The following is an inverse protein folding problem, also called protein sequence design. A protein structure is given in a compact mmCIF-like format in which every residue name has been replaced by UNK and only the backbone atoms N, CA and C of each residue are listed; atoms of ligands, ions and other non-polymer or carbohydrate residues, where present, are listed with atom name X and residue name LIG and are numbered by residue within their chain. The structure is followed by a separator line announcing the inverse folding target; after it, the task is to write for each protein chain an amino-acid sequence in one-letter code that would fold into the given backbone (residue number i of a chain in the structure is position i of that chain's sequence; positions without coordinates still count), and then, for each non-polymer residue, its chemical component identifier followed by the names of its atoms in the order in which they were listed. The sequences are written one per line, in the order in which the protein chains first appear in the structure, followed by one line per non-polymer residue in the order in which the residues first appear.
data_IF_395972587481
#
_entry.id   IF_395972587481
#
_cell.length_a   1.000
_cell.length_b   1.000
_cell.length_c   1.000
_cell.angle_alpha   90.00
_cell.angle_beta   90.00
_cell.angle_gamma   90.00
#
_symmetry.space_group_name_H-M   'P 1'
#
loop_
_entity.id
_entity.type
_entity.pdbx_description
1 polymer ?
#
# COMPACT_ATOMS: atom_id res chain seq x y z
N UNK A 1 -44.17 -28.11 -41.23
CA UNK A 1 -43.40 -26.67 -41.73
C UNK A 1 -43.10 -26.69 -39.92
N UNK A 2 -42.02 -26.87 -39.33
CA UNK A 2 -41.10 -26.88 -38.07
C UNK A 2 -40.28 -25.28 -37.69
N UNK A 3 -40.31 -24.43 -37.18
CA UNK A 3 -39.25 -23.52 -36.94
C UNK A 3 -38.14 -23.93 -35.56
N UNK A 4 -37.40 -23.55 -36.04
CA UNK A 4 -36.15 -24.09 -35.38
C UNK A 4 -36.06 -22.73 -34.73
N UNK A 5 -35.52 -22.60 -32.94
CA UNK A 5 -35.39 -21.64 -32.52
C UNK A 5 -33.72 -21.10 -32.50
N UNK A 6 -33.59 -20.27 -33.37
CA UNK A 6 -32.35 -19.41 -33.18
C UNK A 6 -31.47 -19.28 -31.63
N UNK A 7 -30.18 -20.23 -31.63
CA UNK A 7 -29.74 -19.75 -30.81
C UNK A 7 -28.84 -18.35 -30.75
N UNK A 8 -29.04 -17.51 -29.80
CA UNK A 8 -28.29 -16.06 -29.95
C UNK A 8 -27.32 -16.33 -28.93
N UNK A 9 -26.20 -16.40 -29.28
CA UNK A 9 -24.88 -16.39 -28.57
C UNK A 9 -24.04 -15.43 -28.31
N UNK A 10 -24.83 -14.71 -27.10
CA UNK A 10 -24.37 -13.52 -26.17
C UNK A 10 -22.86 -13.29 -25.71
N UNK A 11 -22.22 -12.76 -26.81
CA UNK A 11 -20.49 -12.84 -26.28
C UNK A 11 -20.19 -11.85 -25.54
N UNK A 12 -20.13 -12.39 -24.46
CA UNK A 12 -19.43 -11.08 -23.18
C UNK A 12 -18.58 -10.90 -23.64
N UNK A 13 -18.35 -9.83 -23.56
CA UNK A 13 -16.84 -8.46 -24.19
C UNK A 13 -16.93 -8.35 -22.73
N UNK A 14 -15.79 -8.91 -22.02
CA UNK A 14 -14.79 -8.45 -21.02
C UNK A 14 -14.14 -7.37 -21.56
N UNK A 15 -14.20 -5.93 -20.62
CA UNK A 15 -13.38 -5.05 -20.63
C UNK A 15 -11.80 -4.95 -20.74
N UNK A 16 -11.55 -4.85 -22.26
CA UNK A 16 -10.09 -5.14 -22.58
C UNK A 16 -9.59 -3.54 -20.96
N UNK A 17 -8.32 -4.58 -20.50
CA UNK A 17 -7.61 -3.18 -19.72
C UNK A 17 -7.01 -2.44 -20.53
N UNK A 18 -7.66 -1.47 -20.24
CA UNK A 18 -6.60 0.07 -20.99
C UNK A 18 -5.16 -0.67 -20.52
N UNK A 19 -4.55 -0.03 -21.80
CA UNK A 19 -3.20 -0.49 -20.78
C UNK A 19 -2.47 1.20 -20.58
N UNK A 20 -2.24 0.99 -19.48
CA UNK A 20 -2.19 2.18 -18.74
C UNK A 20 -0.44 2.06 -17.98
N UNK A 21 0.14 2.79 -18.88
CA UNK A 21 1.17 3.41 -19.21
C UNK A 21 2.20 4.43 -18.39
N UNK A 22 0.68 4.94 -17.52
CA UNK A 22 0.96 6.13 -16.59
C UNK A 22 2.16 6.03 -15.31
N UNK A 23 2.51 6.61 -15.26
CA UNK A 23 3.43 6.87 -13.74
C UNK A 23 2.96 6.39 -12.64
N UNK A 24 1.89 6.68 -12.30
CA UNK A 24 0.87 6.26 -11.40
C UNK A 24 0.02 5.50 -11.58
N UNK A 25 -0.70 4.63 -10.85
CA UNK A 25 -1.67 3.49 -10.68
C UNK A 25 -2.37 3.43 -9.91
N UNK A 26 -4.53 3.19 -9.81
CA UNK A 26 -5.15 3.74 -9.23
C UNK A 26 -6.09 2.80 -8.77
N UNK A 27 -6.81 2.25 -8.22
CA UNK A 27 -8.11 1.29 -8.04
C UNK A 27 -8.94 2.38 -7.29
N UNK A 28 -10.07 1.59 -8.03
CA UNK A 28 -11.47 1.66 -7.15
C UNK A 28 -11.47 0.79 -5.96
N UNK A 29 -12.48 1.19 -4.71
CA UNK A 29 -12.52 0.37 -3.58
C UNK A 29 -13.45 -0.42 -4.08
N UNK A 30 -14.44 -0.78 -4.97
CA UNK A 30 -14.89 -2.22 -5.51
C UNK A 30 -13.97 -3.16 -5.94
N UNK A 31 -12.82 -2.36 -6.07
CA UNK A 31 -11.59 -3.59 -6.66
C UNK A 31 -11.10 -4.48 -5.46
N UNK A 32 -10.97 -3.64 -4.49
CA UNK A 32 -10.10 -4.19 -3.19
C UNK A 32 -11.24 -5.21 -2.44
N UNK A 33 -10.62 -6.79 -2.46
CA UNK A 33 -11.67 -7.69 -2.08
C UNK A 33 -12.46 -7.53 -0.35
N UNK A 34 -11.53 -6.79 0.72
CA UNK A 34 -11.93 -6.76 1.85
C UNK A 34 -12.51 -5.38 2.17
N UNK A 35 -12.79 -4.79 1.47
CA UNK A 35 -12.97 -3.31 1.79
C UNK A 35 -14.92 -2.74 1.78
N UNK A 36 -15.22 -3.61 1.48
CA UNK A 36 -17.02 -3.91 2.36
C UNK A 36 -16.86 -4.03 3.69
N UNK A 37 -16.02 -4.91 4.22
CA UNK A 37 -16.29 -5.60 5.66
C UNK A 37 -15.27 -4.61 6.42
N UNK A 38 -14.77 -3.56 6.06
CA UNK A 38 -13.65 -2.58 6.95
C UNK A 38 -14.60 -1.88 7.85
N UNK A 39 -13.96 -0.96 8.97
CA UNK A 39 -14.71 -0.45 9.61
C UNK A 39 -14.64 1.29 8.64
N UNK A 40 -15.62 2.00 9.03
CA UNK A 40 -16.09 3.44 8.50
C UNK A 40 -14.62 3.94 8.49
N UNK A 41 -13.57 4.76 9.39
CA UNK A 41 -12.79 4.98 9.31
C UNK A 41 -11.29 4.41 8.80
N UNK A 42 -11.02 3.29 8.37
CA UNK A 42 -10.53 2.63 7.54
C UNK A 42 -10.89 2.96 6.13
N UNK A 43 -12.14 2.72 5.87
CA UNK A 43 -12.83 2.96 4.72
C UNK A 43 -12.73 4.21 4.46
N UNK A 44 -12.71 5.33 4.95
CA UNK A 44 -12.13 6.53 4.50
C UNK A 44 -10.86 6.86 4.66
N UNK A 45 -9.31 6.16 5.01
CA UNK A 45 -8.48 6.66 4.84
C UNK A 45 -8.21 5.62 3.44
N UNK A 46 -9.28 4.47 2.98
CA UNK A 46 -8.56 3.99 1.74
C UNK A 46 -9.20 4.85 1.08
N UNK A 47 -10.26 5.38 0.96
CA UNK A 47 -10.75 6.30 -0.05
C UNK A 47 -9.95 7.32 -0.26
N UNK A 48 -9.83 8.20 0.61
CA UNK A 48 -8.67 9.37 0.84
C UNK A 48 -7.24 9.17 0.06
N UNK A 49 -6.68 7.61 0.28
CA UNK A 49 -5.41 7.05 0.01
C UNK A 49 -5.71 6.86 -1.70
N UNK A 50 -6.71 6.35 -2.32
CA UNK A 50 -7.26 5.69 -3.73
C UNK A 50 -7.78 7.55 -4.57
N UNK A 51 -8.05 8.26 -3.67
CA UNK A 51 -8.33 10.15 -4.55
C UNK A 51 -6.70 10.65 -4.63
N UNK A 52 -6.00 10.22 -3.55
CA UNK A 52 -4.44 11.10 -3.84
C UNK A 52 -4.13 10.25 -5.21
N UNK A 53 -3.98 8.82 -5.25
CA UNK A 53 -3.62 8.50 -6.36
C UNK A 53 -3.92 8.89 -7.46
N UNK A 54 -5.12 9.34 -7.75
CA UNK A 54 -5.66 9.61 -9.28
C UNK A 54 -4.50 11.46 -9.35
N UNK A 55 -3.93 11.95 -8.59
CA UNK A 55 -3.51 13.08 -8.77
C UNK A 55 -1.95 13.40 -9.76
N UNK A 56 -1.63 12.27 -9.60
CA UNK A 56 -0.45 12.24 -10.91
C UNK A 56 0.54 12.79 -10.02
N UNK A 57 0.88 12.79 -8.73
CA UNK A 57 1.80 13.39 -8.06
C UNK A 57 2.92 12.32 -7.90
N UNK A 58 4.21 12.86 -8.10
CA UNK A 58 5.87 12.07 -8.15
C UNK A 58 5.99 11.81 -6.99
N UNK A 59 7.23 11.32 -6.21
CA UNK A 59 7.60 11.06 -5.66
C UNK A 59 8.96 12.38 -5.68
N UNK A 60 8.98 12.65 -4.18
CA UNK A 60 9.65 13.66 -3.38
C UNK A 60 9.99 13.96 -2.46
N UNK A 61 11.66 13.45 -1.70
CA UNK A 61 11.92 13.40 -0.70
C UNK A 61 11.47 14.57 0.44
N UNK A 62 10.98 14.29 1.29
CA UNK A 62 11.28 15.10 2.32
C UNK A 62 9.58 15.86 2.20
N UNK A 63 8.80 15.57 1.17
CA UNK A 63 7.89 16.63 1.04
C UNK A 63 6.82 15.47 1.17
N UNK A 64 5.32 16.03 2.31
CA UNK A 64 4.56 15.70 2.51
C UNK A 64 3.03 16.69 2.33
N UNK A 65 3.06 17.58 1.06
CA UNK A 65 2.05 18.54 1.10
C UNK A 65 1.72 18.26 -0.71
N UNK A 66 0.69 17.64 -1.07
CA UNK A 66 0.49 17.41 -2.61
C UNK A 66 0.39 18.34 -3.49
N UNK A 67 0.71 19.63 -2.81
CA UNK A 67 0.78 21.26 -3.55
C UNK A 67 2.12 20.80 -4.09
N UNK A 68 3.03 20.70 -3.22
CA UNK A 68 4.88 20.60 -4.26
C UNK A 68 4.59 19.63 -5.52
N UNK A 69 3.55 18.97 -5.76
CA UNK A 69 3.77 17.80 -7.18
C UNK A 69 4.19 16.14 -6.67
N UNK A 70 4.41 16.39 -5.66
CA UNK A 70 5.52 15.18 -5.01
C UNK A 70 5.23 14.52 -3.45
N UNK A 71 5.33 13.57 -3.01
CA UNK A 71 5.63 13.35 -2.04
C UNK A 71 6.49 12.42 -1.49
N UNK A 72 7.46 11.95 -0.21
CA UNK A 72 7.88 10.76 0.35
C UNK A 72 6.69 9.94 1.20
N UNK A 73 7.24 8.68 1.47
CA UNK A 73 6.54 7.55 1.52
C UNK A 73 5.72 7.75 3.17
N UNK A 74 6.95 8.11 4.09
CA UNK A 74 6.27 8.78 5.47
C UNK A 74 5.39 9.93 5.17
N UNK A 75 5.94 11.25 4.14
CA UNK A 75 4.84 12.46 4.02
C UNK A 75 3.47 11.88 3.23
N UNK A 76 3.11 10.89 2.55
CA UNK A 76 1.93 10.67 2.27
C UNK A 76 1.33 10.00 3.43
N UNK A 77 1.63 8.78 3.72
CA UNK A 77 1.18 8.17 5.24
C UNK A 77 0.46 9.51 6.24
N UNK A 78 1.47 10.57 6.66
CA UNK A 78 1.46 11.51 7.53
C UNK A 78 0.28 12.48 6.93
N UNK A 79 0.25 13.00 5.88
CA UNK A 79 -0.70 13.88 5.06
C UNK A 79 -1.99 12.99 5.20
N UNK A 80 -1.99 11.81 5.07
CA UNK A 80 -3.71 10.96 4.93
C UNK A 80 -4.05 11.09 6.35
N UNK A 81 -3.16 10.31 7.11
CA UNK A 81 -3.83 10.50 8.70
C UNK A 81 -3.96 11.47 9.43
N UNK A 82 -3.40 13.05 8.98
CA UNK A 82 -3.60 14.26 9.78
C UNK A 82 -4.75 14.53 8.90
N UNK A 83 -5.47 14.30 7.61
CA UNK A 83 -6.66 14.98 6.92
C UNK A 83 -7.63 13.89 7.31
N UNK A 84 -7.62 12.20 7.85
CA UNK A 84 -8.15 11.85 8.38
C UNK A 84 -8.63 12.23 9.95
N UNK A 85 -7.61 12.97 10.38
CA UNK A 85 -8.08 13.83 11.80
C UNK A 85 -7.30 13.21 12.63
N UNK A 86 -6.34 12.25 12.70
CA UNK A 86 -5.38 11.48 13.67
C UNK A 86 -4.63 12.62 14.12
N UNK A 87 -4.43 12.56 15.71
CA UNK A 87 -3.19 13.85 16.13
C UNK A 87 -1.85 13.09 16.16
N UNK A 88 -1.08 13.54 16.69
CA UNK A 88 0.29 13.52 16.59
C UNK A 88 1.13 12.10 15.82
N UNK A 89 0.52 12.15 14.85
CA UNK A 89 0.93 11.66 13.75
C UNK A 89 2.70 12.28 13.42
N UNK A 90 3.50 10.53 13.61
CA UNK A 90 4.75 10.85 13.78
C UNK A 90 4.87 11.46 11.62
N UNK A 91 6.31 12.15 11.10
CA UNK A 91 6.81 12.61 10.33
C UNK A 91 7.08 11.45 9.23
N UNK A 92 8.19 10.81 10.29
CA UNK A 92 8.88 10.04 9.72
C UNK A 92 8.53 8.61 10.18
N UNK A 93 8.93 7.51 8.94
CA UNK A 93 9.01 5.90 8.97
C UNK A 93 9.49 5.33 10.43
N UNK A 94 10.61 5.92 10.72
CA UNK A 94 11.39 5.62 11.83
C UNK A 94 10.16 6.02 13.48
N UNK A 95 10.18 6.92 13.35
CA UNK A 95 9.17 7.32 14.31
C UNK A 95 7.66 6.84 13.84
N UNK A 96 7.07 6.58 13.01
CA UNK A 96 6.01 5.52 12.72
C UNK A 96 6.25 4.25 12.73
N UNK A 97 6.95 3.46 13.08
CA UNK A 97 7.52 2.31 13.56
C UNK A 97 7.34 2.49 15.18
N UNK A 98 7.82 2.98 15.38
CA UNK A 98 8.40 3.73 16.99
C UNK A 98 6.66 3.55 17.43
N UNK A 99 5.91 4.73 17.21
CA UNK A 99 4.78 4.57 17.31
C UNK A 99 3.97 3.43 17.14
N UNK A 100 4.06 2.20 16.27
CA UNK A 100 2.78 1.26 16.18
C UNK A 100 3.56 0.48 17.24
N UNK A 101 5.37 0.36 17.32
CA UNK A 101 5.68 -0.67 18.21
C UNK A 101 5.22 -0.49 19.62
N UNK A 102 5.27 0.90 20.00
CA UNK A 102 4.98 1.51 21.54
C UNK A 102 4.05 0.90 22.00
N UNK A 103 3.09 1.06 21.37
CA UNK A 103 1.63 0.90 21.73
C UNK A 103 1.17 -0.79 21.18
N UNK A 104 2.04 -1.50 21.01
CA UNK A 104 2.15 -3.37 20.80
C UNK A 104 1.39 -3.59 19.61
N UNK A 105 1.01 -2.99 18.60
CA UNK A 105 0.32 -3.24 17.97
C UNK A 105 1.03 -3.69 16.35
N UNK A 106 2.43 -3.68 16.69
CA UNK A 106 3.48 -3.79 15.46
C UNK A 106 3.64 -5.65 15.67
N UNK A 107 3.56 -6.18 14.45
CA UNK A 107 3.77 -7.88 14.33
C UNK A 107 4.93 -7.64 13.16
N UNK A 108 6.22 -8.36 13.90
CA UNK A 108 7.08 -8.76 12.77
C UNK A 108 7.14 -9.45 12.17
N UNK A 109 7.56 -9.91 10.76
CA UNK A 109 7.72 -11.06 9.28
C UNK A 109 9.10 -11.10 9.14
N UNK A 110 9.64 -12.53 9.87
CA UNK A 110 10.82 -12.64 9.43
C UNK A 110 10.86 -13.62 8.02
N UNK A 111 9.93 -14.20 7.41
CA UNK A 111 10.11 -15.01 6.38
C UNK A 111 10.14 -14.28 5.18
N UNK A 112 10.35 -14.68 3.99
CA UNK A 112 10.50 -14.10 3.01
C UNK A 112 9.27 -14.90 1.52
N UNK A 113 8.53 -16.17 1.97
CA UNK A 113 7.65 -16.63 1.66
C UNK A 113 6.06 -15.61 1.38
N UNK A 114 5.70 -15.57 0.65
CA UNK A 114 4.59 -14.89 0.55
C UNK A 114 3.04 -15.17 1.18
N UNK A 115 3.11 -16.78 1.31
CA UNK A 115 2.10 -17.13 2.06
C UNK A 115 2.75 -17.82 3.18
N UNK A 116 3.32 -16.73 3.55
CA UNK A 116 3.76 -17.27 5.31
C UNK A 116 2.62 -16.52 6.30
N UNK A 117 2.26 -17.67 7.83
CA UNK A 117 1.30 -17.38 8.40
C UNK A 117 1.41 -15.91 9.14
N UNK A 118 2.76 -15.58 9.26
CA UNK A 118 2.76 -14.62 9.73
C UNK A 118 2.12 -13.35 8.91
N UNK A 119 1.44 -13.18 7.85
CA UNK A 119 0.84 -12.47 7.26
C UNK A 119 -0.86 -12.28 7.41
N UNK A 120 -1.17 -13.63 7.86
CA UNK A 120 -2.43 -14.55 8.10
C UNK A 120 -3.28 -12.84 8.85
N UNK A 121 -2.71 -12.10 10.02
CA UNK A 121 -3.08 -10.90 10.58
C UNK A 121 -3.47 -9.76 10.13
N UNK A 122 -2.14 -10.10 8.54
CA UNK A 122 -2.39 -8.26 8.15
C UNK A 122 -3.77 -8.39 7.45
N UNK A 123 -4.25 -6.61 7.93
CA UNK A 123 -5.37 -6.18 7.59
C UNK A 123 -5.78 -4.26 6.74
N UNK A 124 -6.29 -4.35 6.01
CA UNK A 124 -6.50 -3.19 5.35
C UNK A 124 -6.10 -2.10 6.19
N UNK A 125 -5.92 -0.75 6.00
CA UNK A 125 -5.26 0.03 6.86
C UNK A 125 -3.84 0.15 7.66
N UNK A 126 -3.32 -1.35 7.65
CA UNK A 126 -2.18 -1.36 8.49
C UNK A 126 -0.77 -0.85 7.57
N UNK A 127 0.03 -0.15 8.62
CA UNK A 127 0.89 0.38 8.02
C UNK A 127 2.16 -0.62 7.87
N UNK A 128 2.95 -0.58 6.73
CA UNK A 128 4.10 -1.90 6.06
C UNK A 128 5.35 -1.18 6.25
N UNK A 129 6.74 -1.90 7.18
CA UNK A 129 7.57 -1.41 7.21
C UNK A 129 8.70 -2.01 6.73
N UNK A 130 9.75 -0.98 6.17
CA UNK A 130 11.04 -1.62 5.60
C UNK A 130 11.82 -0.86 6.33
N UNK A 131 13.33 -1.44 5.98
CA UNK A 131 14.65 -1.24 6.20
C UNK A 131 15.91 -1.76 5.11
N UNK A 132 16.48 -0.55 5.06
CA UNK A 132 17.73 -1.13 3.59
C UNK A 132 17.23 -0.40 2.66
N UNK A 133 16.43 0.37 2.21
CA UNK A 133 15.72 1.69 0.89
C UNK A 133 17.05 2.35 0.63
N UNK A 134 17.20 2.42 1.51
CA UNK A 134 19.02 4.12 1.54
C UNK A 134 19.43 3.57 2.67
N UNK A 135 20.76 4.51 3.02
CA UNK A 135 21.70 4.60 4.16
C UNK A 135 21.13 5.63 4.89
N UNK A 136 21.03 5.11 6.48
CA UNK A 136 20.56 5.83 7.43
C UNK A 136 21.79 5.35 8.51
N UNK A 137 22.05 6.30 9.50
CA UNK A 137 22.66 6.21 10.23
C UNK A 137 21.68 6.64 11.56
N UNK A 138 20.87 5.82 12.00
CA UNK A 138 19.47 6.22 13.03
C UNK A 138 19.08 4.81 13.58
N UNK A 139 18.85 4.50 14.91
CA UNK A 139 18.21 3.35 15.39
C UNK A 139 16.63 3.84 15.74
N UNK A 140 15.81 2.81 15.48
CA UNK A 140 15.33 1.59 13.94
C UNK A 140 15.49 2.20 12.86
N UNK A 141 16.85 1.48 11.99
CA UNK A 141 16.44 2.07 11.18
C UNK A 141 15.74 1.94 10.18
N UNK A 142 15.20 2.34 9.96
CA UNK A 142 13.37 1.98 9.18
C UNK A 142 13.18 3.57 8.03
N UNK A 143 13.37 3.02 6.72
CA UNK A 143 13.73 3.49 5.84
C UNK A 143 12.45 4.15 4.79
N UNK A 144 11.51 3.36 5.17
CA UNK A 144 10.00 2.99 4.25
C UNK A 144 8.74 2.79 4.99
N UNK A 145 7.62 3.42 3.63
CA UNK A 145 6.20 2.89 5.21
C UNK A 145 5.44 3.05 3.92
N UNK A 146 4.21 2.16 4.02
CA UNK A 146 3.12 2.59 3.28
C UNK A 146 2.11 2.01 3.85
N UNK A 147 0.91 2.09 3.51
CA UNK A 147 -0.68 1.44 3.71
C UNK A 147 -1.14 0.28 2.82
N UNK A 148 -1.47 -0.62 4.09
CA UNK A 148 -2.29 -1.66 3.02
C UNK A 148 -3.45 -1.87 2.54
N UNK A 149 -3.77 -1.82 1.53
CA UNK A 149 -5.27 -1.94 0.86
C UNK A 149 -6.12 -3.33 0.97
N UNK A 150 -5.40 -4.56 0.78
CA UNK A 150 -5.72 -5.67 0.89
C UNK A 150 -5.85 -6.70 -0.41
N UNK A 151 -6.81 -7.01 -0.88
CA UNK A 151 -6.76 -7.54 -2.06
C UNK A 151 -7.25 -7.31 -3.14
N UNK A 152 -6.71 -7.24 -4.27
CA UNK A 152 -6.96 -7.10 -5.35
C UNK A 152 -8.02 -7.59 -6.01
N UNK A 153 -9.33 -8.14 -5.99
CA UNK A 153 -10.16 -8.43 -6.66
C UNK A 153 -10.07 -9.35 -8.11
N UNK A 154 -9.27 -8.38 -8.76
CA UNK A 154 -9.25 -9.03 -10.42
C UNK A 154 -7.67 -9.99 -10.51
N UNK A 155 -6.44 -9.73 -9.89
CA UNK A 155 -5.66 -10.52 -9.87
C UNK A 155 -5.10 -11.34 -8.58
N UNK A 156 -5.88 -11.47 -7.67
CA UNK A 156 -5.98 -12.04 -6.70
C UNK A 156 -4.25 -11.35 -5.66
N UNK A 157 -3.76 -10.61 -6.27
CA UNK A 157 -2.64 -10.11 -5.34
C UNK A 157 -2.95 -9.27 -4.27
N UNK A 158 -2.15 -9.25 -3.01
CA UNK A 158 -2.02 -8.23 -2.09
C UNK A 158 -1.52 -6.69 -2.80
N UNK A 159 -1.91 -5.66 -2.46
CA UNK A 159 -1.60 -4.31 -2.60
C UNK A 159 -1.47 -3.08 -2.03
N UNK A 160 -0.97 -2.74 -1.85
CA UNK A 160 -0.44 -1.22 -0.98
C UNK A 160 -0.80 0.33 -1.67
N UNK A 161 -0.57 1.50 -0.39
CA UNK A 161 -0.68 2.48 -1.61
C UNK A 161 0.43 3.14 -0.53
N UNK A 162 1.21 4.23 -1.27
CA UNK A 162 1.94 4.89 -0.51
C UNK A 162 2.85 5.87 -1.34
N UNK A 163 3.73 6.54 -1.96
CA UNK A 163 5.16 7.04 -2.77
C UNK A 163 6.45 6.36 -2.26
N UNK A 164 6.34 6.29 -3.94
CA UNK A 164 7.96 5.21 -4.35
C UNK A 164 8.40 5.48 -5.27
N UNK A 165 9.79 5.03 -5.99
CA UNK A 165 10.10 5.56 -6.86
C UNK A 165 11.24 4.26 -7.69
N UNK A 166 10.85 2.96 -7.28
CA UNK A 166 11.15 1.72 -7.53
C UNK A 166 10.23 0.22 -7.50
N UNK A 167 8.88 0.63 -7.33
CA UNK A 167 8.06 -0.62 -6.90
C UNK A 167 7.27 -0.82 -8.33
N UNK A 168 6.34 -1.43 -8.33
CA UNK A 168 5.68 -1.95 -9.38
C UNK A 168 4.45 -1.85 -9.36
N UNK A 169 2.98 -2.02 -9.95
CA UNK A 169 1.43 -2.24 -10.24
C UNK A 169 1.61 -2.98 -11.21
N UNK A 170 0.86 -4.54 -11.06
CA UNK A 170 0.59 -5.19 -12.20
C UNK A 170 1.98 -5.82 -12.80
N UNK A 171 3.12 -5.63 -12.22
CA UNK A 171 4.32 -5.95 -13.20
C UNK A 171 4.57 -4.18 -14.00
N UNK A 172 4.23 -3.83 -13.89
CA UNK A 172 4.56 -2.15 -14.72
C UNK A 172 5.64 -1.20 -13.40
N UNK A 173 6.51 -0.43 -13.89
CA UNK A 173 7.38 0.43 -12.71
C UNK A 173 6.21 1.82 -12.33
N UNK A 174 6.07 1.85 -11.45
CA UNK A 174 5.19 3.12 -10.95
C UNK A 174 6.32 3.80 -10.18
N UNK A 175 6.11 4.93 -10.52
CA UNK A 175 6.99 6.62 -9.74
C UNK A 175 5.78 7.43 -8.90
N UNK A 176 5.62 7.48 -7.82
CA UNK A 176 4.81 8.56 -7.30
C UNK A 176 4.26 8.26 -6.22
N UNK A 177 3.08 8.47 -5.58
CA UNK A 177 2.07 8.34 -4.87
C UNK A 177 0.73 7.60 -5.85
N UNK A 178 1.22 5.90 -5.49
CA UNK A 178 0.58 5.31 -6.52
C UNK A 178 0.38 3.80 -5.65
N UNK A 179 -0.77 3.06 -6.21
CA UNK A 179 -1.09 1.89 -5.77
C UNK A 179 0.06 1.05 -6.35
N UNK A 180 0.68 -0.09 -5.25
CA UNK A 180 1.64 -0.95 -5.68
C UNK A 180 1.62 -2.01 -5.10
N UNK A 181 2.00 -3.13 -6.01
CA UNK A 181 2.02 -4.44 -5.70
C UNK A 181 2.59 -4.51 -4.25
N UNK A 182 1.96 -5.48 -3.21
CA UNK A 182 2.69 -5.82 -2.22
C UNK A 182 3.46 -6.90 -2.10
N UNK A 183 4.71 -7.05 -2.32
CA UNK A 183 5.60 -8.93 -2.26
C UNK A 183 6.54 -8.74 -1.09
N UNK A 184 6.49 -9.23 -0.82
CA UNK A 184 7.85 -9.91 0.13
C UNK A 184 9.33 -9.44 -0.38
N UNK A 185 10.51 -8.76 -0.02
CA UNK A 185 11.45 -8.27 -1.08
C UNK A 185 12.43 -9.97 -0.70
N UNK A 186 12.52 -10.24 -2.48
CA UNK A 186 13.68 -11.67 -2.31
C UNK A 186 14.60 -10.97 -2.44
N UNK A 187 15.82 -11.88 -1.23
CA UNK A 187 16.93 -11.89 -0.68
C UNK A 187 17.93 -11.18 -2.26
N UNK A 188 18.21 -10.76 -2.67
CA UNK A 188 19.13 -10.23 -3.85
C UNK A 188 20.22 -10.93 -3.15
N UNK A 189 20.65 -11.37 -4.31
CA UNK A 189 21.37 -12.55 -4.81
C UNK A 189 22.80 -11.75 -5.16
N UNK A 190 22.58 -10.66 -6.03
CA UNK A 190 23.84 -9.38 -6.30
C UNK A 190 24.43 -9.10 -5.15
N UNK A 191 25.90 -9.83 -5.20
CA UNK A 191 26.62 -9.89 -4.42
C UNK A 191 27.65 -7.90 -3.85
N UNK A 192 27.05 -6.85 -4.87
CA UNK A 192 27.44 -5.91 -5.13
C UNK A 192 26.94 -4.65 -4.56
N UNK A 193 25.60 -4.65 -3.66
CA UNK A 193 24.80 -3.49 -3.31
C UNK A 193 24.89 -3.40 -1.55
N UNK A 194 25.41 -2.95 -0.93
CA UNK A 194 25.39 -2.52 0.40
C UNK A 194 24.28 -2.26 1.32
N UNK A 195 22.94 -2.27 -0.02
CA UNK A 195 21.58 -1.84 0.45
C UNK A 195 21.16 -3.12 0.05
N UNK A 196 20.24 -3.62 1.41
CA UNK A 196 19.34 -4.72 0.95
C UNK A 196 18.35 -4.34 1.69
N UNK A 197 16.66 -4.19 0.81
CA UNK A 197 15.59 -3.73 1.37
C UNK A 197 15.02 -5.21 1.82
N UNK A 198 14.66 -4.73 3.04
CA UNK A 198 13.92 -5.60 3.84
C UNK A 198 12.42 -5.36 4.22
N UNK A 199 11.64 -5.91 4.39
CA UNK A 199 10.29 -5.82 4.92
C UNK A 199 9.92 -6.29 5.88
N UNK A 200 10.33 -5.88 7.51
CA UNK A 200 10.30 -5.74 8.69
C UNK A 200 9.47 -6.50 9.37
N UNK A 201 7.89 -5.83 8.91
CA UNK A 201 6.55 -6.42 9.51
C UNK A 201 5.47 -4.97 9.13
N UNK A 202 4.40 -5.30 10.23
CA UNK A 202 3.32 -4.23 9.82
C UNK A 202 2.73 -3.53 11.41
N UNK A 203 1.79 -3.22 11.20
CA UNK A 203 1.11 -2.94 12.31
C UNK A 203 -0.14 -1.88 12.22
N UNK A 204 -1.05 -1.78 13.40
CA UNK A 204 -2.44 -1.13 12.64
C UNK A 204 -1.85 0.11 13.53
N UNK A 205 -2.53 1.28 12.67
CA UNK A 205 -2.38 2.63 13.42
C UNK A 205 -3.13 2.69 14.68
N UNK A 206 -2.92 2.81 15.71
CA UNK A 206 -3.07 3.11 16.75
C UNK A 206 -4.25 3.71 17.40
N UNK A 207 -5.15 4.82 16.85
CA UNK A 207 -6.13 5.44 16.86
C UNK A 207 -7.03 4.65 16.18
N UNK A 208 -7.06 4.24 14.91
CA UNK A 208 -7.85 3.36 14.15
C UNK A 208 -8.47 2.22 14.95
N UNK A 209 -7.31 1.30 15.48
CA UNK A 209 -7.22 -0.18 16.14
C UNK A 209 -7.99 -0.07 17.28
N UNK A 210 -7.66 1.12 18.06
CA UNK A 210 -8.67 1.35 19.03
C UNK A 210 -10.32 1.98 18.92
N UNK A 211 -10.69 2.43 18.15
CA UNK A 211 -11.43 2.79 17.48
C UNK A 211 -13.01 1.31 16.97
N UNK A 212 -12.08 0.38 16.54
CA UNK A 212 -12.50 -0.94 15.58
C UNK A 212 -12.62 -1.68 17.43
N UNK A 213 -11.84 -1.33 18.71
CA UNK A 213 -12.20 -2.13 19.90
C UNK A 213 -13.36 -1.82 20.58
N UNK A 214 -14.10 -0.97 19.97
CA UNK A 214 -15.48 -0.18 21.04
C UNK A 214 -16.20 -0.53 20.02
#
# INVERSE_FOLDING_TARGET
MGVLPGLVLLASIAPALADDDGRVASLAPADLREYDAQPPEVKRLINHALVLTTRDLGYQYGSCDPQNGGMDCSGTVYYLLNDAGLKDVPRDSSEMYKWVWTKGFFRAVNSSNPDTFELEPLKPGDLLFWTGTYHVDRDPPVTHVMIYLGINRLTGRRVMVGASDGRTFNGKPRNGVSVFDFELPKPNRDAGSDLQSRFIGYGSIPDLADAAAK
#
